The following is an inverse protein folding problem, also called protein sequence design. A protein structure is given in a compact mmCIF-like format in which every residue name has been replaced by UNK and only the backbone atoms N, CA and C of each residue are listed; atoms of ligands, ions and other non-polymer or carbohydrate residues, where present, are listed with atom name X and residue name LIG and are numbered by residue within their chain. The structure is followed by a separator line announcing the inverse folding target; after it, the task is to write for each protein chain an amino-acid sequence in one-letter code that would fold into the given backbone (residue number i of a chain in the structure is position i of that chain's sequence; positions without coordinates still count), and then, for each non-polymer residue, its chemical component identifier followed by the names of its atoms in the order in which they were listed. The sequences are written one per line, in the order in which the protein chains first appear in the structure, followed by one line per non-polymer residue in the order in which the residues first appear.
data_IF_684081472971
#
_entry.id   IF_684081472971
#
_cell.length_a   1.000
_cell.length_b   1.000
_cell.length_c   1.000
_cell.angle_alpha   90.00
_cell.angle_beta   90.00
_cell.angle_gamma   90.00
#
_symmetry.space_group_name_H-M   'P 1'
#
loop_
_entity.id
_entity.type
_entity.pdbx_description
1 polymer ?
#
# COMPACT_ATOMS: atom_id res chain seq x y z
N UNK A 1 -25.32 14.16 66.63
CA UNK A 1 -25.52 15.35 67.01
C UNK A 1 -24.84 16.21 65.79
N UNK A 2 -25.82 17.43 65.36
CA UNK A 2 -25.70 18.33 64.25
C UNK A 2 -24.99 18.05 63.02
N UNK A 3 -25.36 18.28 61.91
CA UNK A 3 -26.98 19.34 61.40
C UNK A 3 -26.39 19.78 59.93
N UNK A 4 -27.37 19.29 59.12
CA UNK A 4 -28.48 20.47 58.23
C UNK A 4 -27.62 21.11 57.69
N UNK A 5 -27.25 21.53 56.37
CA UNK A 5 -28.29 22.01 55.47
C UNK A 5 -27.97 22.06 53.75
N UNK A 6 -29.29 21.86 53.24
CA UNK A 6 -29.01 22.26 51.73
C UNK A 6 -29.08 23.46 51.19
N UNK A 7 -28.78 23.92 49.79
CA UNK A 7 -29.25 25.13 49.24
C UNK A 7 -29.20 24.89 47.88
N UNK A 8 -30.49 25.20 46.60
CA UNK A 8 -30.47 25.24 45.37
C UNK A 8 -29.65 26.29 44.28
N UNK A 9 -29.38 25.84 43.32
CA UNK A 9 -29.57 26.56 42.20
C UNK A 9 -29.99 28.28 41.94
N UNK A 10 -28.91 28.44 41.12
CA UNK A 10 -29.49 29.38 39.92
C UNK A 10 -28.25 29.95 39.09
N UNK A 11 -28.54 29.85 37.13
CA UNK A 11 -27.94 30.06 36.04
C UNK A 11 -28.18 31.88 36.42
N UNK A 12 -27.29 32.58 36.12
CA UNK A 12 -27.04 33.82 35.15
C UNK A 12 -25.96 34.22 34.12
N UNK A 13 -26.62 34.39 32.70
CA UNK A 13 -25.58 34.66 31.91
C UNK A 13 -25.56 36.46 31.90
N UNK A 14 -24.08 36.90 31.52
CA UNK A 14 -23.86 37.48 31.51
C UNK A 14 -22.33 38.37 30.25
N UNK A 15 -22.24 38.53 29.11
CA UNK A 15 -21.03 39.38 28.52
C UNK A 15 -20.57 40.40 29.06
N UNK A 16 -19.32 40.14 28.89
CA UNK A 16 -18.46 41.25 29.30
C UNK A 16 -17.81 41.82 27.32
N UNK A 17 -17.51 42.58 27.02
CA UNK A 17 -16.76 43.03 25.94
C UNK A 17 -16.48 44.98 26.81
N UNK A 18 -15.39 45.47 25.72
CA UNK A 18 -14.92 46.46 26.26
C UNK A 18 -13.29 46.65 26.81
N UNK A 19 -12.62 47.43 26.09
CA UNK A 19 -12.33 48.68 25.34
C UNK A 19 -11.49 48.71 24.66
N UNK A 20 -11.80 49.37 23.38
CA UNK A 20 -10.86 50.43 22.69
C UNK A 20 -10.42 51.40 23.13
N UNK A 21 -9.32 51.91 22.99
CA UNK A 21 -8.87 53.27 22.75
C UNK A 21 -8.34 53.59 20.83
N UNK A 22 -9.22 54.57 20.67
CA UNK A 22 -9.16 55.27 19.41
C UNK A 22 -8.83 56.74 19.89
N UNK A 23 -8.01 57.26 19.33
CA UNK A 23 -7.67 58.75 18.94
C UNK A 23 -7.40 58.85 17.32
N UNK A 24 -8.17 59.84 16.61
CA UNK A 24 -7.92 60.51 15.91
C UNK A 24 -7.52 60.41 14.43
N UNK A 25 -8.66 60.28 13.67
CA UNK A 25 -9.17 60.73 12.05
C UNK A 25 -8.26 61.71 11.60
N UNK A 26 -7.15 61.57 10.14
CA UNK A 26 -7.62 62.85 9.01
C UNK A 26 -7.63 62.37 8.25
N UNK A 27 -8.88 62.31 7.42
CA UNK A 27 -9.12 62.62 5.98
C UNK A 27 -8.49 61.89 4.72
N UNK A 28 -8.58 60.76 4.16
CA UNK A 28 -9.19 60.63 2.33
C UNK A 28 -8.27 61.51 1.68
N UNK A 29 -7.40 60.75 1.21
CA UNK A 29 -7.27 60.66 -0.26
C UNK A 29 -7.61 58.91 -0.70
N UNK A 30 -8.82 58.74 -2.39
CA UNK A 30 -9.08 57.70 -2.65
C UNK A 30 -8.16 57.81 -3.94
N UNK A 31 -7.21 56.35 -3.83
CA UNK A 31 -6.60 56.24 -5.02
C UNK A 31 -7.00 54.57 -5.63
N UNK A 32 -7.61 55.18 -6.92
CA UNK A 32 -8.32 53.65 -7.55
C UNK A 32 -6.94 52.83 -8.03
N UNK A 33 -7.32 51.76 -7.38
CA UNK A 33 -6.27 50.57 -7.34
C UNK A 33 -6.85 49.54 -8.13
N UNK A 34 -6.95 49.91 -9.32
CA UNK A 34 -7.36 48.47 -10.13
C UNK A 34 -6.99 47.13 -9.75
N UNK A 35 -7.61 46.44 -8.65
CA UNK A 35 -6.88 45.18 -8.47
C UNK A 35 -7.14 44.37 -9.76
N UNK A 36 -6.09 44.19 -10.68
CA UNK A 36 -5.98 43.30 -11.63
C UNK A 36 -5.92 41.97 -11.10
N UNK A 37 -6.80 41.17 -11.08
CA UNK A 37 -6.87 39.74 -11.38
C UNK A 37 -6.02 39.15 -12.43
N UNK A 38 -4.98 38.40 -11.64
CA UNK A 38 -3.75 37.86 -12.54
C UNK A 38 -4.85 36.47 -12.72
N UNK A 39 -5.49 35.98 -13.96
CA UNK A 39 -5.91 34.95 -14.35
C UNK A 39 -4.42 34.14 -14.14
N UNK A 40 -4.86 33.58 -13.12
CA UNK A 40 -4.37 31.81 -12.90
C UNK A 40 -4.37 31.54 -14.53
N UNK A 41 -3.24 31.76 -15.31
CA UNK A 41 -3.49 30.41 -16.36
C UNK A 41 -3.27 28.79 -16.42
N UNK A 42 -4.52 28.42 -16.69
CA UNK A 42 -4.88 27.12 -16.64
C UNK A 42 -3.40 26.54 -17.07
N UNK A 43 -2.52 25.98 -16.73
CA UNK A 43 -1.23 24.95 -17.44
C UNK A 43 -2.21 23.58 -17.96
N UNK A 44 -2.75 23.53 -19.29
CA UNK A 44 -3.06 23.24 -20.00
C UNK A 44 -2.27 21.92 -19.88
N UNK A 45 -1.82 20.96 -18.67
CA UNK A 45 -1.41 19.51 -19.21
C UNK A 45 -1.94 18.38 -20.15
N UNK A 46 -1.28 17.88 -21.07
CA UNK A 46 -1.25 17.19 -21.93
C UNK A 46 -1.22 15.23 -21.28
N UNK A 47 -2.52 15.14 -21.12
CA UNK A 47 -3.30 14.24 -20.25
C UNK A 47 -3.33 13.18 -21.78
N UNK A 48 -2.82 13.17 -22.57
CA UNK A 48 -2.93 12.22 -23.72
C UNK A 48 -2.41 11.03 -23.42
N UNK A 49 -2.67 9.91 -23.48
CA UNK A 49 -2.57 8.18 -23.16
C UNK A 49 -2.01 7.27 -23.75
N UNK A 50 -1.13 6.87 -23.90
CA UNK A 50 -0.87 5.15 -24.94
C UNK A 50 -1.88 4.44 -24.58
N UNK A 51 -3.37 4.07 -25.34
CA UNK A 51 -4.46 3.39 -25.10
C UNK A 51 -3.53 1.96 -26.13
N UNK A 52 -3.08 1.79 -26.74
CA UNK A 52 -2.67 0.40 -27.35
C UNK A 52 -1.36 0.17 -27.42
N UNK A 53 -1.21 -1.18 -27.75
CA UNK A 53 0.57 -1.37 -27.61
C UNK A 53 0.94 -0.81 -29.25
N UNK A 54 1.93 -0.25 -29.06
CA UNK A 54 2.83 0.44 -30.48
C UNK A 54 2.59 -0.93 -31.67
N UNK A 55 2.93 -0.29 -32.74
CA UNK A 55 2.98 -1.22 -33.62
C UNK A 55 4.71 -1.55 -33.51
N UNK A 56 4.69 -3.26 -34.19
CA UNK A 56 6.01 -3.82 -33.42
C UNK A 56 6.04 -4.11 -32.18
N UNK A 57 5.73 -3.75 -30.96
CA UNK A 57 5.80 -4.17 -29.98
C UNK A 57 5.45 -5.67 -29.60
N UNK A 58 5.69 -6.75 -28.78
CA UNK A 58 5.39 -7.54 -28.57
C UNK A 58 4.62 -7.96 -26.98
N UNK A 59 3.82 -8.26 -26.29
CA UNK A 59 3.93 -8.60 -25.24
C UNK A 59 4.91 -9.65 -24.49
N UNK A 60 5.75 -9.45 -23.21
CA UNK A 60 6.57 -9.85 -22.93
C UNK A 60 6.19 -11.01 -22.55
N UNK A 61 6.34 -12.33 -22.33
CA UNK A 61 6.25 -13.46 -21.48
C UNK A 61 5.47 -13.46 -20.21
N UNK A 62 4.03 -13.89 -19.83
CA UNK A 62 3.89 -14.01 -18.72
C UNK A 62 2.81 -12.15 -18.23
N UNK A 63 2.93 -11.69 -19.69
CA UNK A 63 2.08 -10.47 -18.94
C UNK A 63 1.55 -10.09 -19.89
N UNK A 64 0.27 -9.16 -19.79
CA UNK A 64 -0.63 -8.23 -20.42
C UNK A 64 -0.73 -7.17 -20.80
N UNK A 65 -1.69 -6.39 -21.54
CA UNK A 65 -0.93 -5.02 -21.52
C UNK A 65 -2.25 -4.57 -20.87
N UNK A 66 -1.83 -3.32 -20.48
CA UNK A 66 -2.83 -3.05 -19.47
C UNK A 66 -3.05 -1.00 -20.33
N UNK A 67 -4.00 -0.76 -20.88
CA UNK A 67 -4.37 0.26 -21.24
C UNK A 67 -4.50 1.89 -20.74
N UNK A 68 -3.61 2.43 -21.27
CA UNK A 68 -3.44 3.56 -20.29
C UNK A 68 -4.59 4.44 -20.26
N UNK A 69 -4.96 5.19 -19.06
CA UNK A 69 -6.10 5.95 -18.88
C UNK A 69 -6.33 7.18 -17.79
N UNK A 70 -7.06 8.11 -17.75
CA UNK A 70 -7.43 8.92 -17.20
C UNK A 70 -8.52 8.55 -16.13
N UNK A 71 -8.03 8.26 -14.66
CA UNK A 71 -8.61 7.74 -14.21
C UNK A 71 -9.03 8.29 -12.63
N UNK A 72 -9.99 8.04 -11.93
CA UNK A 72 -10.27 8.14 -11.05
C UNK A 72 -9.21 7.69 -9.73
N UNK A 73 -8.39 8.13 -8.99
CA UNK A 73 -7.16 7.47 -8.41
C UNK A 73 -8.03 7.85 -6.66
N UNK A 74 -8.09 6.75 -6.10
CA UNK A 74 -8.16 6.58 -4.35
C UNK A 74 -9.81 6.22 -4.52
N UNK A 75 -10.23 6.03 -3.09
CA UNK A 75 -11.53 5.49 -2.54
C UNK A 75 -12.53 6.43 -3.47
N UNK A 76 -13.35 5.18 -3.82
CA UNK A 76 -14.70 5.95 -4.35
C UNK A 76 -15.68 6.14 -3.64
N UNK A 77 -16.85 7.21 -3.43
CA UNK A 77 -17.83 7.66 -2.56
C UNK A 77 -18.41 6.31 -1.71
N UNK A 78 -19.24 5.69 -2.07
CA UNK A 78 -19.73 4.63 -1.40
C UNK A 78 -18.75 3.39 -1.00
N UNK A 79 -17.49 3.75 -0.72
CA UNK A 79 -16.60 3.00 0.29
C UNK A 79 -16.28 3.46 1.62
N UNK A 80 -17.47 3.24 2.68
CA UNK A 80 -17.65 3.74 4.00
C UNK A 80 -16.07 3.53 4.32
N UNK A 81 -15.67 2.03 4.77
CA UNK A 81 -14.26 2.07 5.60
C UNK A 81 -13.17 2.12 4.79
N UNK A 82 -13.34 2.54 3.72
CA UNK A 82 -11.93 3.50 3.24
C UNK A 82 -11.28 4.80 4.44
N UNK A 83 -10.14 4.11 4.45
CA UNK A 83 -8.98 5.29 5.35
C UNK A 83 -8.77 6.77 4.72
N UNK A 84 -8.34 7.49 5.99
CA UNK A 84 -8.42 9.35 5.37
C UNK A 84 -7.23 8.73 4.16
N UNK A 85 -6.74 8.59 4.41
CA UNK A 85 -4.88 8.54 3.69
C UNK A 85 -5.69 7.99 2.04
N UNK A 86 -6.64 7.40 1.81
CA UNK A 86 -7.25 6.81 0.40
C UNK A 86 -8.23 7.95 -0.28
N UNK A 87 -7.67 9.09 0.46
CA UNK A 87 -9.09 10.04 -0.05
C UNK A 87 -8.58 11.70 0.62
N UNK A 88 -8.88 12.50 -0.71
CA UNK A 88 -10.11 12.26 -1.61
C UNK A 88 -9.59 11.70 -2.60
N UNK A 89 -10.39 10.90 -3.76
CA UNK A 89 -10.18 10.75 -5.01
C UNK A 89 -9.82 11.98 -5.36
N UNK A 90 -9.16 11.39 -6.91
CA UNK A 90 -8.08 12.48 -7.72
C UNK A 90 -7.63 11.76 -9.23
N UNK A 91 -7.78 13.00 -9.92
CA UNK A 91 -7.20 12.55 -11.55
C UNK A 91 -5.84 12.40 -11.43
N UNK A 92 -5.81 11.27 -12.53
CA UNK A 92 -4.31 11.05 -12.89
C UNK A 92 -4.63 10.32 -13.91
N UNK A 93 -3.80 10.90 -15.19
CA UNK A 93 -3.11 10.33 -16.49
C UNK A 93 -2.31 9.31 -16.69
N UNK A 94 -2.31 7.57 -16.58
CA UNK A 94 -1.72 6.66 -16.77
C UNK A 94 -1.51 6.25 -18.10
N UNK A 95 -0.61 6.22 -18.70
CA UNK A 95 -0.04 5.51 -20.33
C UNK A 95 -0.05 4.04 -20.33
N UNK A 96 -0.14 3.44 -20.97
CA UNK A 96 -0.09 1.97 -21.46
C UNK A 96 0.90 1.50 -20.75
N UNK A 97 1.03 0.31 -20.30
CA UNK A 97 2.24 -0.66 -19.94
C UNK A 97 2.07 -2.20 -19.60
N UNK A 98 3.11 -2.84 -20.16
CA UNK A 98 2.79 -4.29 -19.71
C UNK A 98 2.81 -4.57 -18.41
N UNK A 99 2.03 -5.31 -17.59
CA UNK A 99 1.98 -5.89 -16.04
C UNK A 99 2.22 -7.58 -16.18
N UNK A 100 2.43 -7.73 -15.05
CA UNK A 100 2.92 -9.33 -14.96
C UNK A 100 1.28 -9.69 -14.38
N UNK A 101 0.69 -10.85 -15.09
CA UNK A 101 -0.40 -11.91 -14.80
C UNK A 101 -0.60 -12.14 -13.21
N UNK A 102 0.62 -12.25 -12.56
CA UNK A 102 0.14 -13.02 -11.04
C UNK A 102 1.26 -11.87 -10.50
N UNK A 103 1.09 -12.07 -9.12
CA UNK A 103 2.27 -12.30 -8.31
C UNK A 103 3.81 -13.26 -9.19
N UNK A 104 4.84 -12.60 -8.69
CA UNK A 104 6.38 -13.12 -8.81
C UNK A 104 6.17 -14.70 -8.10
N UNK A 105 6.21 -15.83 -8.69
CA UNK A 105 6.30 -17.08 -7.91
C UNK A 105 7.23 -17.55 -7.60
N UNK A 106 7.84 -18.45 -6.59
CA UNK A 106 8.24 -19.13 -6.13
C UNK A 106 9.59 -19.82 -7.35
N UNK A 107 9.06 -20.10 -8.54
CA UNK A 107 9.61 -21.01 -9.85
C UNK A 107 10.79 -19.98 -10.15
N UNK A 108 9.95 -18.26 -10.70
CA UNK A 108 10.49 -17.15 -11.26
C UNK A 108 11.65 -16.81 -10.14
N UNK A 109 11.01 -16.64 -9.14
CA UNK A 109 12.25 -16.39 -8.30
C UNK A 109 13.57 -17.06 -7.88
N UNK A 110 13.23 -18.47 -7.59
CA UNK A 110 14.46 -19.48 -7.80
C UNK A 110 15.08 -19.29 -9.20
N UNK A 111 14.60 -18.73 -10.04
CA UNK A 111 15.37 -18.99 -11.53
C UNK A 111 16.17 -17.41 -11.39
N UNK A 112 15.86 -16.67 -11.07
CA UNK A 112 16.54 -15.39 -10.31
C UNK A 112 17.49 -15.94 -9.64
N UNK A 113 17.40 -16.21 -8.06
CA UNK A 113 18.65 -16.34 -7.51
C UNK A 113 19.22 -17.73 -8.24
N UNK A 114 18.97 -18.67 -8.70
CA UNK A 114 19.76 -19.79 -9.26
C UNK A 114 20.92 -18.94 -9.85
N UNK A 115 20.58 -18.05 -10.81
CA UNK A 115 21.28 -17.50 -11.84
C UNK A 115 22.50 -15.98 -11.31
N UNK A 116 21.76 -15.72 -10.68
CA UNK A 116 22.75 -14.37 -9.89
C UNK A 116 23.70 -14.84 -8.44
N UNK A 117 22.84 -15.78 -8.20
CA UNK A 117 23.31 -16.24 -6.52
C UNK A 117 23.32 -15.43 -5.16
N UNK A 118 21.85 -14.88 -5.72
CA UNK A 118 21.33 -13.51 -4.96
C UNK A 118 20.87 -14.03 -3.59
N UNK A 119 21.28 -13.34 -2.45
CA UNK A 119 20.87 -13.75 -1.00
C UNK A 119 19.41 -12.62 -0.66
N UNK A 120 18.87 -13.11 -0.04
CA UNK A 120 17.55 -11.89 0.60
C UNK A 120 17.98 -11.29 1.49
N UNK A 121 17.49 -10.01 1.67
CA UNK A 121 17.78 -9.13 2.91
C UNK A 121 17.38 -10.09 4.37
N UNK A 122 16.41 -11.20 4.01
CA UNK A 122 16.20 -12.10 5.15
C UNK A 122 16.94 -13.01 5.51
N UNK A 123 17.96 -12.93 4.22
CA UNK A 123 18.93 -14.34 4.41
C UNK A 123 20.10 -13.64 5.00
N UNK A 124 20.32 -12.98 5.02
CA UNK A 124 21.37 -11.42 5.71
C UNK A 124 21.85 -11.37 6.90
N UNK A 125 23.01 -11.50 7.16
CA UNK A 125 23.09 -10.99 9.00
C UNK A 125 22.99 -9.34 9.00
N UNK A 126 21.85 -9.71 10.02
CA UNK A 126 22.01 -8.17 10.58
C UNK A 126 23.20 -7.38 11.11
N UNK A 127 23.65 -6.37 10.18
CA UNK A 127 24.46 -5.42 11.04
C UNK A 127 24.08 -4.18 11.82
N UNK A 128 24.34 -4.54 13.14
CA UNK A 128 23.98 -3.70 14.22
C UNK A 128 24.42 -2.38 13.87
N UNK A 129 25.63 -1.94 13.03
CA UNK A 129 25.77 -0.62 13.15
C UNK A 129 25.48 0.39 12.15
N UNK A 130 24.80 -0.84 10.90
CA UNK A 130 23.66 0.33 10.26
C UNK A 130 22.29 0.17 10.18
N UNK A 131 21.48 -0.91 11.23
CA UNK A 131 20.49 -1.28 11.87
C UNK A 131 20.10 0.34 13.21
N UNK A 132 21.40 0.39 14.15
CA UNK A 132 21.16 1.48 14.67
C UNK A 132 21.18 2.82 14.53
N UNK A 133 21.68 3.14 13.20
CA UNK A 133 21.04 4.41 12.56
C UNK A 133 19.96 4.84 12.47
N UNK A 134 18.60 3.60 12.20
CA UNK A 134 17.44 4.14 12.10
C UNK A 134 16.98 3.94 13.50
N UNK A 135 17.40 3.65 14.86
CA UNK A 135 16.56 3.85 15.85
C UNK A 135 17.07 4.99 16.73
N UNK A 136 16.27 5.48 17.57
CA UNK A 136 16.29 6.18 18.68
C UNK A 136 17.79 6.00 19.55
N UNK A 137 18.35 7.26 19.67
CA UNK A 137 19.65 7.12 20.15
C UNK A 137 19.66 6.55 21.47
N UNK A 138 20.50 5.81 22.10
CA UNK A 138 20.34 5.31 23.16
C UNK A 138 19.68 3.92 23.20
N UNK A 139 19.43 3.34 22.00
CA UNK A 139 18.76 1.63 21.65
C UNK A 139 19.84 0.56 22.16
N UNK A 140 19.68 0.06 22.98
CA UNK A 140 20.35 -1.22 23.42
C UNK A 140 20.92 -2.18 22.35
N UNK A 141 21.83 -2.72 21.89
CA UNK A 141 22.11 -3.65 20.73
C UNK A 141 21.10 -4.87 21.71
N UNK A 142 20.11 -5.95 20.89
CA UNK A 142 20.09 -6.78 21.11
C UNK A 142 20.72 -7.89 21.35
N UNK A 143 20.98 -9.03 22.53
CA UNK A 143 21.87 -10.11 22.38
C UNK A 143 22.36 -10.54 21.00
N UNK A 144 23.20 -11.19 20.46
CA UNK A 144 23.71 -11.56 19.52
C UNK A 144 22.26 -12.89 18.97
N UNK A 145 22.42 -13.91 19.74
CA UNK A 145 21.33 -15.17 19.52
C UNK A 145 19.85 -14.77 19.40
N UNK A 146 19.57 -13.79 19.40
CA UNK A 146 18.24 -13.13 18.69
C UNK A 146 18.35 -12.03 17.18
N UNK A 147 19.45 -11.58 17.93
CA UNK A 147 19.69 -10.21 16.19
C UNK A 147 20.69 -11.68 15.30
N UNK A 148 19.30 -12.14 14.63
CA UNK A 148 19.89 -13.43 13.64
C UNK A 148 19.15 -13.18 12.35
N UNK A 149 19.54 -13.54 11.17
CA UNK A 149 18.76 -13.69 10.00
C UNK A 149 17.36 -13.99 10.05
N UNK A 150 16.57 -13.46 9.26
CA UNK A 150 14.68 -14.03 9.83
C UNK A 150 13.77 -12.85 9.01
N UNK A 151 12.67 -13.30 9.69
CA UNK A 151 11.75 -12.52 8.98
C UNK A 151 10.55 -12.38 9.77
N UNK A 152 9.39 -11.61 9.50
CA UNK A 152 7.82 -11.70 10.41
C UNK A 152 6.92 -12.86 9.83
N UNK A 153 6.59 -13.37 10.52
CA UNK A 153 5.67 -14.84 10.14
C UNK A 153 4.78 -14.36 11.86
N UNK A 154 3.24 -15.05 10.75
CA UNK A 154 2.17 -14.71 11.22
C UNK A 154 1.71 -15.88 12.14
N UNK A 155 1.32 -16.44 13.74
CA UNK A 155 1.04 -16.82 14.76
C UNK A 155 -0.44 -16.85 14.64
N UNK A 156 -1.59 -17.75 15.18
CA UNK A 156 -2.48 -17.47 15.42
C UNK A 156 -2.50 -17.29 17.15
N UNK A 157 -3.50 -16.85 17.95
CA UNK A 157 -3.55 -16.32 19.03
C UNK A 157 -4.69 -17.45 19.61
N UNK A 158 -4.42 -17.99 20.56
CA UNK A 158 -5.31 -19.11 21.63
C UNK A 158 -6.30 -18.55 22.01
N UNK A 159 -6.54 -17.48 21.57
CA UNK A 159 -7.94 -17.20 21.54
C UNK A 159 -8.00 -15.78 21.46
N UNK A 160 -8.90 -15.01 21.64
CA UNK A 160 -9.32 -13.36 21.50
C UNK A 160 -8.33 -12.64 21.97
N UNK A 161 -8.13 -11.41 21.18
CA UNK A 161 -7.16 -10.48 21.42
C UNK A 161 -8.12 -9.03 21.79
N UNK A 162 -7.66 -8.31 22.98
CA UNK A 162 -8.26 -7.08 23.62
C UNK A 162 -8.22 -6.26 22.84
N UNK A 163 -7.49 -6.14 21.75
CA UNK A 163 -7.30 -5.16 20.91
C UNK A 163 -6.52 -5.59 19.28
N UNK A 164 -6.52 -4.52 18.08
CA UNK A 164 -6.48 -5.12 16.97
C UNK A 164 -5.40 -4.25 16.29
N UNK A 165 -4.34 -3.04 17.75
CA UNK A 165 -3.47 -2.50 16.86
C UNK A 165 -2.52 -2.99 17.71
N UNK A 166 -2.00 -3.82 18.77
CA UNK A 166 -0.79 -4.37 19.19
C UNK A 166 -0.54 -5.70 18.49
N UNK A 167 -0.05 -5.51 17.01
CA UNK A 167 0.53 -6.50 16.19
C UNK A 167 1.65 -7.40 16.26
N UNK A 168 1.99 -7.32 17.96
CA UNK A 168 2.77 -8.26 18.39
C UNK A 168 2.43 -9.47 18.89
N UNK A 169 0.98 -9.45 19.06
CA UNK A 169 -0.12 -10.50 19.35
C UNK A 169 0.13 -11.94 18.79
N UNK A 170 0.04 -11.27 17.41
CA UNK A 170 -0.03 -12.20 16.00
C UNK A 170 1.67 -12.08 15.23
N UNK A 171 1.86 -11.30 14.70
CA UNK A 171 3.45 -11.16 14.68
C UNK A 171 4.67 -11.92 15.39
N UNK A 172 5.58 -12.22 14.70
CA UNK A 172 6.54 -12.47 15.27
C UNK A 172 7.86 -12.23 14.39
N UNK A 173 8.79 -12.45 15.42
CA UNK A 173 9.99 -12.51 14.35
C UNK A 173 10.71 -14.28 14.28
N UNK A 174 10.76 -14.46 13.16
CA UNK A 174 11.11 -15.69 12.98
C UNK A 174 12.22 -15.84 12.56
N UNK A 175 13.30 -16.38 13.67
CA UNK A 175 14.81 -16.37 12.72
C UNK A 175 14.96 -17.91 11.63
N UNK A 176 15.78 -16.97 10.49
CA UNK A 176 15.81 -18.81 9.54
C UNK A 176 14.64 -18.56 8.86
N UNK A 177 13.12 -17.67 9.07
CA UNK A 177 12.57 -17.49 7.80
C UNK A 177 12.96 -16.45 7.12
N UNK A 178 12.70 -17.02 5.63
CA UNK A 178 13.13 -16.59 4.23
C UNK A 178 11.99 -17.24 3.65
N UNK A 179 12.39 -16.54 2.12
CA UNK A 179 11.32 -17.14 0.22
C UNK A 179 11.00 -18.89 0.47
N UNK A 180 12.70 -19.39 1.10
CA UNK A 180 12.60 -20.24 0.84
C UNK A 180 12.07 -21.80 1.74
N UNK A 181 12.07 -20.97 2.81
CA UNK A 181 11.51 -20.92 4.39
C UNK A 181 10.45 -20.15 5.23
N UNK A 182 9.12 -20.26 4.46
CA UNK A 182 8.34 -18.96 4.31
C UNK A 182 7.54 -19.21 5.50
N UNK A 183 7.77 -20.66 6.62
CA UNK A 183 6.82 -20.37 7.83
C UNK A 183 7.94 -20.80 9.06
N UNK A 184 9.32 -20.39 8.71
CA UNK A 184 10.54 -20.72 9.56
C UNK A 184 11.40 -22.08 9.30
N UNK A 185 12.19 -21.89 9.66
CA UNK A 185 13.55 -22.99 9.46
C UNK A 185 13.02 -24.56 8.89
N UNK A 186 11.94 -25.20 9.79
CA UNK A 186 11.23 -26.43 9.49
C UNK A 186 10.66 -26.67 8.25
N UNK A 187 10.09 -25.12 7.63
CA UNK A 187 8.76 -25.64 6.31
C UNK A 187 10.10 -25.10 5.04
N UNK A 188 9.28 -25.73 3.33
CA UNK A 188 9.98 -25.22 2.73
C UNK A 188 8.93 -24.82 1.48
N UNK A 189 9.68 -24.52 0.47
CA UNK A 189 8.92 -24.30 -1.20
C UNK A 189 8.40 -25.48 -2.04
N UNK A 190 8.66 -26.68 -1.01
CA UNK A 190 8.79 -27.77 -2.25
C UNK A 190 7.52 -28.25 -2.86
N UNK A 191 7.14 -28.46 -3.97
CA UNK A 191 5.48 -28.34 -4.14
C UNK A 191 4.90 -27.20 -4.49
N UNK A 192 5.08 -25.63 -3.77
CA UNK A 192 5.15 -24.80 -4.35
C UNK A 192 5.32 -23.73 -4.91
N UNK A 193 6.00 -24.57 -6.22
CA UNK A 193 6.62 -23.69 -7.26
C UNK A 193 5.87 -22.19 -7.61
N UNK A 194 4.74 -22.71 -7.93
CA UNK A 194 3.38 -21.50 -8.18
C UNK A 194 2.95 -20.86 -6.98
N UNK A 195 3.37 -21.28 -5.87
CA UNK A 195 2.91 -20.27 -4.97
C UNK A 195 3.55 -18.70 -5.26
N UNK A 196 3.22 -17.56 -4.54
CA UNK A 196 3.89 -16.22 -4.63
C UNK A 196 4.78 -16.23 -3.81
N UNK A 197 6.10 -15.45 -4.27
CA UNK A 197 7.29 -16.09 -3.45
C UNK A 197 6.92 -14.42 -1.91
N UNK A 198 7.80 -14.85 -0.82
CA UNK A 198 7.25 -14.00 -0.13
C UNK A 198 8.96 -13.95 0.92
N UNK A 199 8.92 -13.43 1.86
CA UNK A 199 9.72 -12.40 2.57
C UNK A 199 10.73 -11.98 1.42
N UNK A 200 10.30 -10.85 0.80
CA UNK A 200 10.81 -10.34 -0.12
C UNK A 200 11.09 -8.62 0.31
N UNK A 201 11.94 -8.60 1.04
CA UNK A 201 12.11 -6.76 1.17
C UNK A 201 12.07 -6.00 0.10
N UNK A 202 12.34 -4.43 -0.14
CA UNK A 202 12.10 -3.67 -1.31
C UNK A 202 13.15 -3.84 -1.86
N UNK A 203 14.33 -3.70 -1.62
CA UNK A 203 15.67 -4.22 -2.54
C UNK A 203 15.72 -5.49 -3.01
N UNK A 204 14.92 -6.75 -2.73
CA UNK A 204 14.93 -8.07 -3.68
C UNK A 204 14.02 -7.53 -4.42
N UNK A 205 12.75 -7.12 -4.31
CA UNK A 205 11.88 -7.01 -5.50
C UNK A 205 12.77 -6.06 -6.72
N UNK A 206 13.47 -5.13 -6.30
CA UNK A 206 14.11 -4.44 -6.97
C UNK A 206 15.23 -5.25 -7.95
N UNK A 207 16.24 -6.05 -6.99
CA UNK A 207 16.74 -6.54 -7.52
C UNK A 207 16.24 -8.09 -8.65
N UNK A 208 15.74 -8.56 -8.31
CA UNK A 208 14.21 -9.23 -9.31
C UNK A 208 14.06 -8.39 -10.29
N UNK A 209 13.61 -7.22 -10.46
CA UNK A 209 12.99 -6.59 -11.09
C UNK A 209 14.51 -5.83 -12.58
N UNK A 210 15.33 -5.42 -12.15
CA UNK A 210 16.67 -5.13 -12.61
C UNK A 210 17.19 -6.31 -13.51
N UNK A 211 17.18 -7.67 -12.66
CA UNK A 211 17.50 -9.24 -13.87
C UNK A 211 16.57 -9.70 -14.42
N UNK A 212 15.05 -9.17 -14.56
CA UNK A 212 14.09 -9.06 -15.80
C UNK A 212 14.26 -8.40 -16.62
N UNK A 213 14.77 -7.08 -16.62
CA UNK A 213 15.01 -5.90 -17.14
C UNK A 213 13.22 -5.62 -17.39
N UNK A 214 12.99 -5.18 -15.94
CA UNK A 214 11.29 -4.65 -15.45
C UNK A 214 11.23 -3.85 -14.33
N UNK A 215 10.55 -3.35 -13.76
CA UNK A 215 10.31 -2.56 -12.43
C UNK A 215 9.15 -3.12 -11.58
N UNK A 216 8.56 -2.03 -10.37
CA UNK A 216 7.69 -2.17 -9.89
C UNK A 216 6.74 -1.45 -10.39
N UNK A 217 5.52 -1.76 -10.08
CA UNK A 217 4.42 -0.85 -10.86
C UNK A 217 4.35 0.51 -9.78
N UNK A 218 4.12 1.81 -10.12
CA UNK A 218 3.33 2.37 -9.51
C UNK A 218 2.34 2.29 -8.78
N UNK A 219 1.97 3.11 -7.68
CA UNK A 219 1.04 2.76 -6.67
C UNK A 219 -0.40 3.13 -8.15
N UNK A 220 -0.53 4.31 -8.83
CA UNK A 220 -1.27 4.65 -10.13
C UNK A 220 -1.08 3.17 -10.95
N UNK A 221 -0.07 2.73 -11.24
CA UNK A 221 -0.19 2.01 -12.87
C UNK A 221 -0.71 0.68 -11.72
N UNK A 222 -0.46 0.01 -10.62
CA UNK A 222 -1.51 -0.74 -9.84
C UNK A 222 -2.99 -0.68 -9.75
N UNK A 223 -2.98 0.10 -9.22
CA UNK A 223 -4.39 0.80 -9.01
C UNK A 223 -5.48 0.63 -10.08
N UNK A 224 -4.58 1.19 -11.31
CA UNK A 224 -5.22 1.21 -12.79
C UNK A 224 -5.34 0.00 -13.25
N UNK A 225 -4.73 -1.03 -13.16
CA UNK A 225 -4.00 -2.04 -13.56
C UNK A 225 -5.84 -2.85 -12.63
N UNK A 226 -5.35 -2.86 -11.67
CA UNK A 226 -6.83 -3.39 -10.62
C UNK A 226 -7.93 -3.24 -10.91
N UNK A 227 -8.16 -2.09 -11.04
CA UNK A 227 -9.69 -1.70 -11.66
C UNK A 227 -9.79 -2.24 -12.63
N UNK A 228 -9.36 -2.52 -13.91
CA UNK A 228 -9.38 -2.90 -15.29
C UNK A 228 -10.86 -1.67 -15.52
N UNK A 229 -11.69 -2.59 -16.42
CA UNK A 229 -13.07 -1.66 -16.75
C UNK A 229 -13.75 -1.33 -15.16
N UNK A 230 -13.37 -1.73 -13.71
CA UNK A 230 -14.37 -1.20 -12.78
C UNK A 230 -13.87 -0.18 -12.58
N UNK A 231 -13.67 1.07 -13.05
CA UNK A 231 -13.36 2.03 -12.70
C UNK A 231 -13.97 2.57 -11.24
N UNK A 232 -15.22 2.29 -10.99
CA UNK A 232 -16.41 3.38 -9.95
C UNK A 232 -16.67 2.12 -8.78
N UNK A 233 -15.83 0.93 -8.82
CA UNK A 233 -16.03 0.25 -7.79
C UNK A 233 -14.84 -0.11 -6.51
N UNK A 234 -15.46 -0.75 -5.41
CA UNK A 234 -15.13 -0.85 -4.38
C UNK A 234 -13.64 -1.95 -4.63
N UNK A 235 -13.88 -3.04 -5.12
CA UNK A 235 -13.68 -4.08 -5.73
C UNK A 235 -12.88 -4.05 -7.13
N UNK A 236 -12.08 -5.00 -8.02
CA UNK A 236 -11.93 -5.21 -9.01
C UNK A 236 -13.22 -6.27 -9.76
N UNK A 237 -14.43 -6.73 -9.01
CA UNK A 237 -15.12 -7.32 -9.80
C UNK A 237 -16.49 -6.52 -9.48
N UNK A 238 -16.71 -5.58 -8.34
CA UNK A 238 -18.17 -4.50 -8.25
C UNK A 238 -17.93 -4.47 -7.01
N UNK A 239 -19.17 -4.31 -6.22
CA UNK A 239 -19.18 -3.21 -5.26
C UNK A 239 -19.62 -4.71 -3.99
N UNK A 240 -20.08 -6.02 -4.64
CA UNK A 240 -20.70 -7.28 -3.97
C UNK A 240 -19.46 -7.85 -3.07
N UNK A 241 -19.94 -7.52 -1.82
CA UNK A 241 -18.47 -8.22 -1.19
C UNK A 241 -19.22 -9.53 -0.13
N UNK A 242 -20.26 -10.16 -0.68
CA UNK A 242 -20.85 -11.57 -0.21
C UNK A 242 -20.12 -13.02 -1.24
N UNK A 243 -19.91 -12.27 -2.24
CA UNK A 243 -18.60 -12.70 -3.46
C UNK A 243 -17.22 -13.09 -3.07
N UNK A 244 -16.94 -11.98 -1.79
CA UNK A 244 -15.13 -11.97 -1.64
C UNK A 244 -14.56 -13.67 -1.39
N UNK A 245 -15.05 -14.18 -0.76
CA UNK A 245 -14.27 -15.70 -0.97
C UNK A 245 -14.32 -16.84 -1.89
N UNK A 246 -14.86 -16.20 -3.03
CA UNK A 246 -15.06 -16.70 -4.65
C UNK A 246 -14.00 -16.01 -5.60
N UNK A 247 -13.67 -14.62 -5.02
CA UNK A 247 -12.85 -13.81 -5.86
C UNK A 247 -10.93 -13.54 -5.18
N UNK A 248 -10.94 -13.87 -3.58
CA UNK A 248 -9.56 -13.57 -3.40
C UNK A 248 -9.53 -14.34 -2.51
N UNK A 249 -8.15 -14.78 -2.11
CA UNK A 249 -7.59 -15.53 -0.90
C UNK A 249 -7.47 -13.93 0.47
N UNK A 250 -8.66 -14.34 1.52
CA UNK A 250 -8.44 -13.40 2.50
C UNK A 250 -8.84 -14.29 4.01
N UNK A 251 -9.10 -13.27 4.87
CA UNK A 251 -9.25 -14.37 6.35
C UNK A 251 -10.56 -14.09 6.48
N UNK A 252 -11.45 -15.22 7.05
CA UNK A 252 -12.90 -15.38 6.94
C UNK A 252 -12.59 -16.42 8.89
N UNK A 253 -13.83 -15.61 8.94
CA UNK A 253 -13.57 -15.90 11.26
C UNK A 253 -13.24 -15.15 11.63
N UNK A 254 -12.65 -15.44 13.06
CA UNK A 254 -12.46 -14.08 13.93
C UNK A 254 -10.77 -14.34 14.33
N UNK A 255 -10.28 -13.08 13.40
CA UNK A 255 -9.17 -12.56 13.39
C UNK A 255 -8.53 -12.47 14.64
N UNK A 256 -7.07 -12.65 15.21
CA UNK A 256 -6.37 -13.78 14.69
C UNK A 256 -6.49 -15.18 14.61
N UNK A 257 -7.51 -15.65 16.03
CA UNK A 257 -7.82 -16.64 16.07
C UNK A 257 -7.97 -18.00 15.29
N UNK A 258 -9.15 -17.63 14.53
CA UNK A 258 -9.91 -18.99 13.98
C UNK A 258 -9.79 -18.51 12.38
N UNK A 259 -9.60 -19.12 11.82
CA UNK A 259 -9.40 -19.08 9.96
C UNK A 259 -10.67 -20.27 10.00
N UNK A 260 -11.63 -19.93 9.07
CA UNK A 260 -12.67 -20.86 8.22
C UNK A 260 -12.04 -21.35 7.28
N UNK A 261 -11.53 -20.65 6.40
CA UNK A 261 -10.94 -20.94 4.93
C UNK A 261 -11.85 -21.28 4.12
N UNK A 262 -13.01 -20.22 4.39
CA UNK A 262 -14.06 -20.38 3.54
C UNK A 262 -14.04 -19.84 2.19
N UNK A 263 -12.53 -20.10 2.10
CA UNK A 263 -12.04 -19.29 0.05
C UNK A 263 -10.95 -20.79 -0.08
N UNK A 264 -11.38 -21.78 0.74
CA UNK A 264 -10.07 -22.40 0.51
C UNK A 264 -8.98 -22.83 0.80
N UNK A 265 -8.44 -21.47 1.90
CA UNK A 265 -6.66 -21.45 1.67
C UNK A 265 -6.81 -21.14 3.47
N UNK A 266 -5.70 -21.57 4.49
CA UNK A 266 -5.54 -21.20 5.84
C UNK A 266 -4.39 -19.94 5.47
N UNK A 267 -3.54 -19.59 3.84
CA UNK A 267 -2.31 -19.36 4.10
C UNK A 267 -2.71 -18.77 2.61
N UNK A 268 -1.64 -18.75 2.02
CA UNK A 268 -1.19 -18.28 0.83
C UNK A 268 -1.51 -19.14 0.03
N UNK A 269 -2.40 -18.94 -1.51
CA UNK A 269 -2.90 -20.09 -2.65
C UNK A 269 -1.52 -19.89 -3.62
N UNK A 270 -1.74 -20.72 -4.32
CA UNK A 270 -0.81 -21.20 -6.11
C UNK A 270 -1.95 -19.21 -7.08
N UNK A 271 -1.14 -18.95 -6.99
CA UNK A 271 -1.35 -17.93 -7.97
C UNK A 271 -2.28 -18.43 -9.16
N UNK A 272 -3.09 -17.42 -9.80
CA UNK A 272 -4.79 -18.30 -10.64
C UNK A 272 -5.65 -19.07 -9.78
N UNK A 273 -5.85 -18.77 -8.70
CA UNK A 273 -6.48 -19.47 -7.51
C UNK A 273 -7.94 -19.23 -8.04
N UNK A 274 -8.00 -18.13 -8.32
CA UNK A 274 -9.09 -17.03 -8.49
C UNK A 274 -9.61 -16.65 -10.15
N UNK A 275 -10.68 -16.45 -9.97
CA UNK A 275 -10.78 -15.77 -11.37
C UNK A 275 -10.10 -14.19 -11.69
N UNK A 276 -9.42 -14.32 -12.93
CA UNK A 276 -8.87 -13.38 -13.16
C UNK A 276 -9.63 -11.60 -12.97
N UNK A 277 -9.28 -10.51 -13.34
CA UNK A 277 -9.93 -9.15 -13.58
C UNK A 277 -10.08 -9.08 -15.57
N UNK A 278 -10.84 -8.11 -15.94
CA UNK A 278 -10.99 -7.92 -17.13
C UNK A 278 -9.94 -8.22 -17.97
N UNK A 279 -8.77 -7.88 -17.86
CA UNK A 279 -7.48 -7.78 -18.25
C UNK A 279 -6.77 -8.97 -17.88
N UNK A 280 -7.66 -9.87 -17.87
CA UNK A 280 -6.62 -11.73 -17.38
C UNK A 280 -5.80 -11.17 -16.18
N UNK A 281 -5.49 -10.28 -15.68
CA UNK A 281 -4.65 -10.13 -14.20
C UNK A 281 -5.37 -10.57 -12.80
N UNK A 282 -4.36 -11.74 -12.35
CA UNK A 282 -4.64 -12.29 -10.78
C UNK A 282 -4.86 -11.76 -9.83
N UNK A 283 -5.13 -12.74 -9.51
CA UNK A 283 -4.85 -12.18 -7.59
C UNK A 283 -4.81 -10.55 -7.05
N UNK A 284 -5.72 -9.77 -7.90
CA UNK A 284 -5.18 -8.14 -7.80
C UNK A 284 -5.90 -7.91 -6.18
N UNK A 285 -6.59 -8.85 -5.50
CA UNK A 285 -7.80 -8.56 -4.30
C UNK A 285 -6.70 -9.77 -3.14
N UNK A 286 -6.38 -10.25 -1.91
CA UNK A 286 -6.16 -11.07 -1.02
C UNK A 286 -4.64 -11.54 -1.63
N UNK A 287 -4.48 -12.65 -1.11
CA UNK A 287 -3.09 -14.03 -1.30
C UNK A 287 -1.99 -12.81 -0.69
N UNK A 288 -1.11 -12.25 -1.37
CA UNK A 288 -0.27 -11.42 -0.85
C UNK A 288 -0.31 -9.62 -1.36
N UNK A 289 0.36 -8.97 -0.21
CA UNK A 289 0.66 -8.01 -0.21
C UNK A 289 1.59 -7.31 -1.65
N UNK A 290 1.48 -6.45 -2.26
CA UNK A 290 2.45 -6.05 -3.21
C UNK A 290 3.11 -5.20 -3.88
N UNK A 291 4.35 -5.16 -3.58
CA UNK A 291 5.23 -3.87 -3.41
C UNK A 291 4.68 -2.71 -4.39
N UNK A 292 4.90 -1.63 -4.37
CA UNK A 292 4.87 -0.46 -5.75
C UNK A 292 5.98 0.25 -5.46
N UNK A 293 6.35 1.16 -6.82
CA UNK A 293 7.39 2.40 -6.37
C UNK A 293 7.59 3.33 -5.28
N UNK A 294 6.30 3.51 -5.05
CA UNK A 294 5.75 4.85 -4.47
C UNK A 294 6.30 4.71 -2.80
N UNK A 295 6.82 6.51 -2.57
CA UNK A 295 7.00 6.77 -1.47
C UNK A 295 5.36 7.09 -0.82
N UNK A 296 5.39 6.11 0.94
CA UNK A 296 4.07 5.62 1.62
C UNK A 296 3.73 7.33 2.05
N UNK A 297 2.86 8.21 1.37
CA UNK A 297 2.81 9.63 2.32
C UNK A 297 1.02 9.62 2.29
N UNK A 298 0.58 9.97 3.43
CA UNK A 298 -0.62 10.08 4.48
C UNK A 298 -1.38 11.77 3.67
N UNK A 299 -0.17 12.43 3.48
CA UNK A 299 -0.82 13.41 3.05
C UNK A 299 -1.00 13.66 1.20
N UNK A 300 -0.16 12.66 0.69
CA UNK A 300 -0.50 12.92 -0.83
C UNK A 300 -1.70 12.82 -1.49
N UNK A 301 -2.90 12.46 -1.41
CA UNK A 301 -3.85 12.55 -1.90
C UNK A 301 -4.30 13.59 -1.61
N UNK A 302 -4.39 14.37 -0.50
CA UNK A 302 -4.59 15.78 -0.54
C UNK A 302 -4.10 16.31 -1.19
N UNK A 303 -2.38 16.37 -1.07
CA UNK A 303 -1.54 17.26 -2.24
C UNK A 303 -2.29 17.45 -3.44
N UNK A 304 -1.82 16.40 -4.21
CA UNK A 304 -2.52 16.30 -5.42
C UNK A 304 -4.24 16.77 -5.89
N UNK A 305 -4.97 16.25 -4.97
CA UNK A 305 -6.40 16.81 -5.23
C UNK A 305 -6.23 18.51 -5.44
N UNK A 306 -5.44 18.98 -4.30
CA UNK A 306 -5.57 20.27 -4.02
C UNK A 306 -4.65 21.26 -5.32
N UNK A 307 -4.17 20.76 -6.19
CA UNK A 307 -3.80 21.46 -7.34
C UNK A 307 -4.52 21.66 -8.18
N UNK A 308 -5.69 20.68 -8.09
CA UNK A 308 -6.84 21.17 -9.03
C UNK A 308 -6.10 21.04 -10.90
N UNK A 309 -5.05 19.78 -10.73
CA UNK A 309 -4.84 19.21 -12.27
C UNK A 309 -4.50 17.53 -12.10
N UNK A 310 -4.34 17.40 -13.49
CA UNK A 310 -4.42 16.27 -13.88
C UNK A 310 -2.78 15.36 -14.09
N UNK A 311 -2.53 14.57 -13.11
CA UNK A 311 -0.93 13.97 -13.04
C UNK A 311 -0.75 13.09 -14.22
N UNK A 312 -0.25 13.13 -14.91
CA UNK A 312 0.97 12.24 -15.60
C UNK A 312 1.55 11.53 -14.99
N UNK A 313 1.24 10.34 -15.47
CA UNK A 313 2.20 9.03 -15.09
C UNK A 313 3.06 9.38 -13.54
N UNK A 314 2.28 9.58 -12.29
CA UNK A 314 2.83 10.33 -11.33
C UNK A 314 3.64 8.82 -10.73
N UNK A 315 4.41 9.11 -9.66
CA UNK A 315 5.44 8.33 -9.42
C UNK A 315 5.76 8.60 -8.03
N UNK A 316 4.29 8.79 -7.35
CA UNK A 316 3.84 9.03 -5.95
C UNK A 316 4.70 10.33 -5.47
N UNK A 317 4.47 10.48 -3.94
CA UNK A 317 5.25 11.39 -3.04
C UNK A 317 6.85 11.57 -3.75
N UNK A 318 7.32 12.63 -3.07
CA UNK A 318 8.77 12.47 -3.40
C UNK A 318 9.69 12.21 -2.16
N UNK A 319 8.93 11.90 -0.69
CA UNK A 319 9.44 11.60 0.33
C UNK A 319 8.67 11.49 1.17
N UNK A 320 8.54 10.11 1.92
CA UNK A 320 7.60 9.38 2.84
C UNK A 320 7.22 10.05 3.91
N UNK A 321 5.88 9.92 4.29
CA UNK A 321 5.36 10.58 5.47
C UNK A 321 4.14 9.49 5.90
N UNK A 322 4.55 9.59 7.24
CA UNK A 322 3.49 8.90 8.06
C UNK A 322 2.98 9.49 9.42
N UNK A 323 1.83 10.20 9.58
CA UNK A 323 1.35 10.83 10.87
C UNK A 323 1.60 10.70 12.61
N UNK A 324 1.59 8.64 12.35
CA UNK A 324 1.56 8.09 13.45
C UNK A 324 3.26 7.54 13.59
N UNK A 325 4.35 7.84 12.82
CA UNK A 325 5.54 7.69 13.06
C UNK A 325 6.28 8.79 11.85
N UNK A 326 6.71 9.90 11.99
CA UNK A 326 7.02 10.31 10.93
C UNK A 326 8.78 10.47 10.45
N UNK A 327 9.18 9.07 11.32
CA UNK A 327 10.85 8.72 11.00
C UNK A 327 10.50 7.70 9.75
N UNK A 328 9.78 7.14 10.13
CA UNK A 328 9.41 5.67 8.92
C UNK A 328 9.72 6.17 7.48
N UNK A 329 10.31 5.53 7.18
CA UNK A 329 10.73 5.39 5.26
C UNK A 329 10.17 3.85 5.17
N UNK A 330 8.90 4.23 4.84
CA UNK A 330 7.91 3.32 4.14
C UNK A 330 7.67 3.55 2.71
N UNK A 331 7.60 2.20 1.87
CA UNK A 331 6.46 1.83 0.68
C UNK A 331 5.46 1.68 0.52
N UNK A 332 4.29 2.13 -0.58
CA UNK A 332 3.82 1.82 -0.76
C UNK A 332 3.14 0.31 -1.08
N UNK A 333 1.94 -0.24 -0.56
CA UNK A 333 1.79 -1.77 -0.75
C UNK A 333 -0.01 -1.73 -0.86
N UNK A 334 -0.07 -2.45 -2.12
CA UNK A 334 -1.46 -3.01 -2.59
C UNK A 334 -1.82 -4.20 -2.29
N UNK A 335 -2.85 -4.87 -2.84
CA UNK A 335 -3.94 -5.49 -2.94
C UNK A 335 -4.57 -6.36 -1.56
N UNK A 336 -3.48 -5.75 -0.23
CA UNK A 336 -4.20 -6.54 1.02
C UNK A 336 -3.34 -8.53 0.79
N UNK A 337 -3.83 -9.05 1.69
CA UNK A 337 -3.34 -10.39 1.74
C UNK A 337 -4.50 -12.02 2.42
N UNK A 338 -4.26 -12.72 2.11
CA UNK A 338 -4.42 -13.89 3.21
C UNK A 338 -4.73 -13.82 4.58
N UNK A 339 -4.63 -12.45 5.10
CA UNK A 339 -4.07 -12.08 7.05
C UNK A 339 -5.55 -11.56 7.10
N UNK A 340 -5.95 -10.68 5.66
CA UNK A 340 -6.79 -9.60 5.41
C UNK A 340 -8.41 -9.79 6.03
N UNK A 341 -8.69 -9.02 7.09
CA UNK A 341 -10.36 -9.60 7.54
C UNK A 341 -11.02 -8.40 7.71
N UNK A 342 -12.19 -8.22 7.23
CA UNK A 342 -13.02 -6.80 7.54
C UNK A 342 -13.12 -6.23 8.64
N UNK A 343 -12.77 -6.64 9.62
CA UNK A 343 -12.78 -6.17 11.04
C UNK A 343 -11.27 -5.56 11.56
N UNK A 344 -10.11 -6.16 10.75
CA UNK A 344 -8.77 -5.90 11.09
C UNK A 344 -8.17 -4.34 9.77
N UNK A 345 -8.30 -4.88 8.84
CA UNK A 345 -7.95 -4.95 7.37
C UNK A 345 -8.34 -5.23 6.36
N UNK A 346 -10.07 -4.18 5.95
CA UNK A 346 -10.59 -4.56 4.45
C UNK A 346 -8.92 -3.99 3.17
N UNK A 347 -8.34 -4.61 2.97
CA UNK A 347 -7.20 -4.03 2.03
C UNK A 347 -7.15 -4.77 1.07
N UNK A 348 -8.48 -5.71 0.60
CA UNK A 348 -8.63 -6.02 -0.66
C UNK A 348 -9.57 -5.44 -1.46
N UNK A 349 -9.89 -4.04 -0.75
CA UNK A 349 -10.21 -3.17 -1.79
C UNK A 349 -9.54 -2.48 -2.92
N UNK A 350 -9.60 -2.08 -3.55
CA UNK A 350 -8.66 -1.75 -4.97
C UNK A 350 -7.66 -0.78 -5.02
N UNK A 351 -8.95 0.46 -3.88
CA UNK A 351 -8.39 1.58 -3.51
C UNK A 351 -7.42 1.48 -2.24
N UNK A 352 -7.38 0.47 -1.63
CA UNK A 352 -6.80 0.77 -0.35
C UNK A 352 -5.34 0.42 -0.35
N UNK A 353 -4.41 0.99 0.68
CA UNK A 353 -2.79 1.80 0.69
C UNK A 353 -2.66 1.26 1.97
N UNK A 354 -1.40 0.63 2.23
CA UNK A 354 -0.68 0.55 3.15
C UNK A 354 0.78 0.50 2.96
N UNK A 355 1.51 0.51 3.96
CA UNK A 355 3.19 0.70 4.24
C UNK A 355 3.77 -0.16 5.06
N UNK A 356 5.04 -0.38 4.23
CA UNK A 356 6.01 -1.08 5.27
C UNK A 356 7.07 -0.72 4.80
N UNK A 357 7.82 -0.83 6.11
CA UNK A 357 9.55 -0.69 5.99
C UNK A 357 10.18 -1.70 4.71
N UNK A 358 11.61 -0.30 4.04
CA UNK A 358 12.25 -0.91 3.07
C UNK A 358 13.05 -2.51 3.38
N UNK A 359 13.07 -2.71 4.74
CA UNK A 359 14.11 -3.81 5.29
C UNK A 359 13.30 -4.94 5.75
N UNK A 360 11.64 -4.74 5.95
CA UNK A 360 10.89 -5.48 6.30
C UNK A 360 10.30 -6.63 5.22
N UNK A 361 11.16 -8.11 5.84
CA UNK A 361 9.91 -8.73 4.72
C UNK A 361 9.53 -9.47 5.31
N UNK A 362 7.96 -9.95 5.04
CA UNK A 362 6.75 -10.28 5.44
C UNK A 362 6.30 -12.07 4.81
N UNK A 363 5.84 -12.60 5.57
CA UNK A 363 5.49 -13.98 5.12
C UNK A 363 4.22 -13.65 4.09
N UNK A 364 3.49 -12.29 3.80
CA UNK A 364 2.04 -12.63 3.69
C UNK A 364 2.48 -11.09 2.46
N UNK A 365 3.70 -10.72 2.71
CA UNK A 365 3.95 -9.68 1.11
C UNK A 365 4.94 -10.23 -0.03
N UNK A 366 4.90 -9.73 -0.83
CA UNK A 366 5.14 -10.29 -2.27
C UNK A 366 5.26 -9.08 -3.05
N UNK A 367 5.47 -9.13 -4.50
CA UNK A 367 5.03 -8.00 -5.35
C UNK A 367 4.80 -9.05 -7.02
N UNK A 368 4.44 -8.04 -8.08
CA UNK A 368 4.39 -8.06 -9.53
C UNK A 368 5.22 -7.50 -10.04
N UNK A 369 5.49 -6.94 -11.18
CA UNK A 369 6.20 -6.44 -12.37
C UNK A 369 5.69 -5.65 -13.42
N UNK A 370 6.02 -4.94 -13.78
CA UNK A 370 5.57 -3.87 -14.57
C UNK A 370 6.80 -3.73 -15.97
N UNK A 371 7.10 -3.73 -17.23
CA UNK A 371 7.49 -2.85 -18.23
C UNK A 371 6.92 -1.92 -19.10
N UNK A 372 7.68 -0.88 -19.54
CA UNK A 372 7.19 -0.08 -20.28
C UNK A 372 7.23 0.03 -21.89
N UNK A 373 6.87 0.38 -22.49
CA UNK A 373 6.73 -0.21 -24.00
C UNK A 373 8.82 0.33 -24.65
N UNK A 374 9.18 1.53 -23.76
CA UNK A 374 10.27 1.88 -23.82
C UNK A 374 11.37 0.90 -23.38
N UNK A 375 11.09 -0.11 -22.28
CA UNK A 375 11.80 -1.32 -21.77
C UNK A 375 11.59 -2.53 -22.87
N UNK A 376 10.78 -2.67 -23.38
CA UNK A 376 10.52 -3.61 -24.61
C UNK A 376 11.13 -3.79 -25.65
N UNK A 377 11.16 -2.60 -25.81
CA UNK A 377 11.96 -2.05 -27.53
C UNK A 377 13.52 -1.93 -27.86
N UNK A 378 14.01 -1.94 -26.25
CA UNK A 378 15.60 -1.77 -26.01
C UNK A 378 16.03 -2.96 -26.28
N UNK A 379 15.14 -3.83 -26.21
CA UNK A 379 15.82 -5.48 -26.86
C UNK A 379 16.24 -6.33 -27.45
#
# INVERSE_FOLDING_TARGET
MHSISRFFLATTIISLTVACKDTNKKTAETDNGNERLEKVKEVVVDTTVITTIPEGIEAPEGMVWVPGKVFEQGAVAQDKVAMDHEKPAHKVAVDGFFMDVTEVTNAQFKKFVDETGYVTVAEREIDWEEMKKQLPEGTAKPHDSILQPGSLTFKKTKGSVPNLYDFSQWWRWTIGASWKHPNGPGSDIKGKDDHPVVHIAYEDALAYCEWANRRLPTEAEWELAARGNHLGTIYFWGDDMDVLSQKGNTWEGEFPVTNTKQDGFERRAPVKSYPPNDLGLYDMAGNVWEWTSDWYNTNYYREVAAQHTILKNPQGASSPYNERDPYAREKVMKGGSFLCNASYCSSYRVSSRMATSLDSSLEHLGFRTVATVDMVSGQ
#
